data_IF_166158802293
#
_entry.id   IF_166158802293
#
_cell.length_a   1.000
_cell.length_b   1.000
_cell.length_c   1.000
_cell.angle_alpha   90.00
_cell.angle_beta   90.00
_cell.angle_gamma   90.00
#
_symmetry.space_group_name_H-M   'P 1'
#
loop_
_entity.id
_entity.type
_entity.pdbx_description
1 polymer ?
#
# COMPACT_ATOMS: atom_id res chain seq x y z
N UNK A 1 25.46 -4.69 -8.15
CA UNK A 1 26.84 -5.13 -7.09
C UNK A 1 26.23 -5.79 -5.68
N UNK A 2 27.04 -6.60 -5.36
CA UNK A 2 26.50 -8.21 -4.74
C UNK A 2 26.33 -7.53 -2.94
N UNK A 3 24.91 -7.93 -2.88
CA UNK A 3 24.97 -7.62 -1.33
C UNK A 3 25.47 -9.27 -0.34
N UNK A 4 26.44 -8.86 0.41
CA UNK A 4 26.97 -9.92 1.66
C UNK A 4 26.04 -10.01 2.95
N UNK A 5 25.98 -11.18 3.55
CA UNK A 5 25.44 -11.66 4.55
C UNK A 5 26.38 -11.89 5.59
N UNK A 6 26.46 -10.41 6.48
CA UNK A 6 27.43 -11.34 7.89
C UNK A 6 26.89 -12.57 7.92
N UNK A 7 28.14 -13.45 8.98
CA UNK A 7 27.73 -14.69 9.17
C UNK A 7 26.79 -14.53 10.90
N UNK A 8 26.55 -13.25 11.43
CA UNK A 8 25.63 -13.08 12.09
C UNK A 8 23.83 -12.65 12.49
N UNK A 9 23.62 -13.16 11.07
CA UNK A 9 22.24 -12.59 10.41
C UNK A 9 21.86 -11.58 10.38
N UNK A 10 22.50 -10.92 11.37
CA UNK A 10 21.68 -9.11 11.58
C UNK A 10 21.62 -8.45 10.47
N UNK A 11 20.78 -7.88 10.06
CA UNK A 11 20.07 -6.97 9.11
C UNK A 11 20.94 -5.21 9.40
N UNK A 12 21.94 -5.51 8.39
CA UNK A 12 22.59 -4.29 8.53
C UNK A 12 22.26 -3.28 8.07
N UNK A 13 21.60 -2.59 8.74
CA UNK A 13 20.28 -1.37 8.51
C UNK A 13 21.35 -0.22 7.66
N UNK A 14 22.72 0.05 7.73
CA UNK A 14 23.65 0.94 6.86
C UNK A 14 23.11 0.79 4.70
N UNK A 15 22.38 -0.15 4.69
CA UNK A 15 22.30 -0.17 3.15
C UNK A 15 20.82 0.02 3.07
N UNK A 16 20.07 0.32 3.82
CA UNK A 16 18.31 0.44 3.65
C UNK A 16 18.82 2.22 3.01
N UNK A 17 18.19 2.25 1.90
CA UNK A 17 18.00 3.03 1.17
C UNK A 17 16.89 4.50 1.81
N UNK A 18 16.60 5.79 2.41
CA UNK A 18 16.10 6.22 3.26
C UNK A 18 15.48 7.01 2.12
N UNK A 19 13.90 6.98 1.99
CA UNK A 19 13.18 7.19 0.68
C UNK A 19 11.93 7.74 1.30
N UNK A 20 11.53 9.50 0.99
CA UNK A 20 10.11 10.32 0.61
C UNK A 20 9.32 9.10 -0.57
N UNK A 21 7.85 8.57 0.39
CA UNK A 21 7.55 8.21 -0.42
C UNK A 21 5.75 7.87 -0.17
N UNK A 22 5.25 7.82 -1.04
CA UNK A 22 3.44 8.31 -0.56
C UNK A 22 2.97 6.37 -0.90
N UNK A 23 2.73 5.79 0.30
CA UNK A 23 2.04 4.43 -0.04
C UNK A 23 0.53 4.55 0.22
N UNK A 24 0.46 3.20 -0.35
CA UNK A 24 -1.10 3.21 -0.04
C UNK A 24 -0.80 1.46 0.60
N UNK A 25 -1.73 1.30 1.50
CA UNK A 25 -1.93 -0.49 1.86
C UNK A 25 -3.32 -0.78 1.60
N UNK A 26 -3.21 -1.89 1.26
CA UNK A 26 -4.51 -2.55 1.22
C UNK A 26 -4.70 -3.79 2.30
N UNK A 27 -5.44 -4.13 2.97
CA UNK A 27 -5.80 -5.04 3.75
C UNK A 27 -6.93 -6.22 3.14
N UNK A 28 -6.71 -7.34 2.41
CA UNK A 28 -8.04 -8.20 2.17
C UNK A 28 -8.70 -8.74 2.93
N UNK A 29 -9.14 -8.36 3.96
CA UNK A 29 -9.93 -8.95 5.00
C UNK A 29 -10.97 -10.17 4.72
N UNK A 30 -10.89 -11.39 5.00
CA UNK A 30 -11.07 -12.33 4.27
C UNK A 30 -12.70 -12.57 5.08
N UNK A 31 -13.39 -12.98 4.42
CA UNK A 31 -15.19 -13.72 5.41
C UNK A 31 -14.48 -14.90 4.91
N UNK A 32 -14.62 -15.89 5.76
CA UNK A 32 -14.11 -16.96 5.98
C UNK A 32 -14.89 -18.00 5.05
N UNK A 33 -14.44 -18.89 3.81
CA UNK A 33 -15.06 -19.59 2.79
C UNK A 33 -14.36 -20.53 1.64
N UNK A 34 -14.83 -21.44 0.62
CA UNK A 34 -13.52 -21.56 -0.22
C UNK A 34 -13.62 -21.14 -0.99
N UNK A 35 -14.46 -20.01 -1.47
CA UNK A 35 -14.03 -19.10 -2.57
C UNK A 35 -13.04 -18.15 -2.84
N UNK A 36 -12.16 -18.24 -1.48
CA UNK A 36 -10.82 -17.14 -1.04
C UNK A 36 -9.96 -17.47 -2.39
N UNK A 37 -9.21 -18.68 -2.83
CA UNK A 37 -8.03 -19.01 -3.56
C UNK A 37 -8.50 -17.72 -4.88
N UNK A 38 -9.48 -18.05 -5.51
CA UNK A 38 -9.64 -17.09 -6.89
C UNK A 38 -9.90 -15.96 -6.52
N UNK A 39 -10.99 -15.51 -5.29
CA UNK A 39 -11.16 -13.96 -4.99
C UNK A 39 -9.38 -13.64 -4.78
N UNK A 40 -8.99 -13.93 -3.87
CA UNK A 40 -6.93 -13.54 -4.07
C UNK A 40 -6.59 -12.96 -5.12
N UNK A 41 -6.67 -14.46 -5.94
CA UNK A 41 -5.76 -14.07 -7.42
C UNK A 41 -6.09 -13.04 -7.98
N UNK A 42 -7.65 -12.45 -8.42
CA UNK A 42 -8.01 -12.15 -8.80
C UNK A 42 -8.23 -10.62 -8.17
N UNK A 43 -8.19 -10.07 -6.98
CA UNK A 43 -7.18 -8.92 -6.45
C UNK A 43 -5.89 -8.72 -6.31
N UNK A 44 -4.89 -9.73 -6.51
CA UNK A 44 -3.64 -9.85 -6.55
C UNK A 44 -3.12 -9.10 -8.03
N UNK A 45 -4.34 -9.76 -9.00
CA UNK A 45 -4.32 -9.26 -10.53
C UNK A 45 -4.49 -7.57 -10.61
N UNK A 46 -5.76 -7.16 -9.98
CA UNK A 46 -6.28 -5.72 -10.28
C UNK A 46 -5.41 -5.13 -9.27
N UNK A 47 -4.46 -5.28 -8.34
CA UNK A 47 -3.42 -4.30 -7.63
C UNK A 47 -2.55 -4.39 -8.55
N UNK A 48 -1.73 -5.15 -9.14
CA UNK A 48 -0.85 -5.27 -10.28
C UNK A 48 -1.21 -4.15 -11.03
N UNK A 49 -2.35 -4.61 -12.14
CA UNK A 49 -2.79 -3.52 -13.34
C UNK A 49 -3.00 -2.09 -12.91
N UNK A 50 -3.67 -1.94 -11.60
CA UNK A 50 -4.20 -0.34 -11.37
C UNK A 50 -2.55 0.19 -10.73
N UNK A 51 -1.73 -0.65 -10.29
CA UNK A 51 -0.17 -0.01 -9.50
C UNK A 51 0.28 0.50 -10.87
N UNK A 52 0.87 -0.14 -12.03
CA UNK A 52 1.03 -0.16 -13.08
C UNK A 52 0.62 1.57 -13.65
N UNK A 53 -0.90 1.53 -13.64
CA UNK A 53 -1.96 2.34 -14.20
C UNK A 53 -1.35 3.70 -13.24
N UNK A 54 -1.45 3.76 -12.43
CA UNK A 54 -0.91 4.82 -11.41
C UNK A 54 0.49 5.11 -10.97
N UNK A 55 1.53 4.39 -11.66
CA UNK A 55 2.74 4.22 -11.81
C UNK A 55 3.54 4.34 -10.71
N UNK A 56 2.38 3.42 -9.99
CA UNK A 56 3.05 2.63 -8.31
C UNK A 56 3.61 1.49 -8.75
N UNK A 57 4.08 1.13 -7.46
CA UNK A 57 4.79 -0.30 -7.24
C UNK A 57 5.01 -0.81 -6.36
N UNK A 58 4.37 -2.18 -6.65
CA UNK A 58 3.97 -2.88 -5.25
C UNK A 58 5.57 -3.69 -4.54
N UNK A 59 5.24 -2.88 -3.32
CA UNK A 59 6.79 -3.33 -2.69
C UNK A 59 6.74 -4.51 -2.20
N UNK A 60 5.63 -5.34 -1.48
CA UNK A 60 5.46 -5.94 -0.57
C UNK A 60 4.07 -6.60 -0.51
N UNK A 61 4.49 -7.63 -0.62
CA UNK A 61 3.04 -8.69 -0.01
C UNK A 61 2.99 -9.53 1.19
N UNK A 62 2.39 -9.20 2.35
CA UNK A 62 2.45 -9.78 3.31
C UNK A 62 1.52 -10.54 3.77
N UNK A 63 0.74 -12.00 3.77
CA UNK A 63 -0.83 -12.53 4.00
C UNK A 63 -1.47 -11.68 2.89
N UNK A 64 -2.53 -11.14 3.79
CA UNK A 64 -3.95 -10.28 3.00
C UNK A 64 -3.24 -9.07 3.01
N UNK A 65 -2.20 -8.49 3.60
CA UNK A 65 -1.46 -7.39 3.01
C UNK A 65 -0.80 -6.82 2.03
N UNK A 66 -0.87 -5.70 1.28
CA UNK A 66 -0.48 -5.68 -0.01
C UNK A 66 -0.10 -3.88 0.18
N UNK A 67 1.62 -3.59 -0.04
CA UNK A 67 2.08 -2.37 0.07
C UNK A 67 2.20 -1.69 -0.91
N UNK A 68 2.10 -1.09 -1.66
CA UNK A 68 2.35 -0.19 -2.95
C UNK A 68 2.83 1.41 -2.47
N UNK A 69 3.97 1.26 -2.94
CA UNK A 69 4.42 2.61 -3.72
C UNK A 69 4.36 3.26 -4.61
N UNK A 70 4.05 5.04 -4.03
CA UNK A 70 4.35 5.92 -5.33
C UNK A 70 5.01 6.68 -4.80
N UNK A 71 5.84 7.03 -6.03
CA UNK A 71 7.30 7.77 -5.66
C UNK A 71 8.48 7.40 -5.08
N UNK A 72 9.94 7.06 -4.97
CA UNK A 72 10.41 6.59 -4.52
C UNK A 72 11.62 7.62 -4.39
N UNK A 73 11.63 8.45 -5.27
CA UNK A 73 12.77 9.10 -5.26
C UNK A 73 12.47 10.99 -5.06
N UNK A 74 11.05 11.61 -4.97
CA UNK A 74 10.41 12.92 -6.01
C UNK A 74 9.11 13.04 -5.14
N UNK A 75 8.74 13.47 -3.31
CA UNK A 75 7.96 13.63 -3.40
C UNK A 75 7.15 14.98 -3.72
N UNK A 76 6.08 14.71 -5.14
CA UNK A 76 5.69 15.62 -5.28
C UNK A 76 3.90 15.36 -5.25
N UNK A 77 3.15 16.32 -5.50
CA UNK A 77 2.11 16.20 -4.90
C UNK A 77 0.86 15.42 -6.34
N UNK A 78 1.47 15.23 -7.35
CA UNK A 78 1.11 14.06 -8.44
C UNK A 78 0.95 12.93 -8.15
N UNK A 79 2.01 12.41 -7.15
CA UNK A 79 1.83 10.83 -6.19
C UNK A 79 1.36 10.50 -5.07
N UNK A 80 0.70 11.95 -4.14
CA UNK A 80 -0.35 12.00 -3.43
C UNK A 80 -1.59 11.17 -4.15
N UNK A 81 -1.88 12.42 -5.32
CA UNK A 81 -3.29 12.26 -5.89
C UNK A 81 -2.83 10.42 -6.73
N UNK A 82 -2.33 9.60 -7.26
CA UNK A 82 -1.75 8.65 -7.90
C UNK A 82 -2.26 7.64 -6.95
N UNK A 83 -1.74 7.39 -5.60
CA UNK A 83 -1.58 6.60 -4.22
C UNK A 83 -3.64 6.78 -3.99
N UNK A 84 -3.93 8.03 -3.93
CA UNK A 84 -5.08 8.08 -3.76
C UNK A 84 -6.40 7.90 -4.74
N UNK A 85 -6.16 7.97 -5.72
CA UNK A 85 -6.40 7.26 -7.06
C UNK A 85 -6.44 6.07 -7.37
N UNK A 86 -5.48 5.71 -7.08
CA UNK A 86 -5.42 4.16 -7.38
C UNK A 86 -6.02 3.68 -5.89
N UNK A 87 -6.55 3.59 -4.74
CA UNK A 87 -6.87 3.38 -3.84
C UNK A 87 -8.60 3.31 -4.17
N UNK A 88 -9.25 4.47 -4.84
CA UNK A 88 -10.42 4.43 -5.08
C UNK A 88 -11.05 3.42 -6.18
N UNK A 89 -9.57 3.86 -7.19
CA UNK A 89 -10.02 2.67 -8.81
C UNK A 89 -10.16 1.60 -8.07
N UNK A 90 -9.18 1.11 -7.32
CA UNK A 90 -9.34 -0.38 -6.31
C UNK A 90 -10.33 -0.70 -6.42
N UNK A 91 -10.74 -0.24 -5.09
CA UNK A 91 -11.64 -0.47 -3.98
C UNK A 91 -13.33 -0.21 -5.02
N UNK A 92 -13.29 0.79 -5.70
CA UNK A 92 -14.95 0.85 -6.80
C UNK A 92 -14.87 -0.27 -7.97
N UNK A 93 -13.26 -1.09 -8.37
CA UNK A 93 -13.15 -2.24 -9.40
C UNK A 93 -13.52 -3.20 -8.40
N UNK A 94 -12.63 -3.74 -7.28
CA UNK A 94 -13.02 -4.42 -6.48
C UNK A 94 -14.93 -4.72 -5.93
N UNK A 95 -15.37 -3.67 -5.75
CA UNK A 95 -16.98 -3.60 -5.35
C UNK A 95 -17.81 -4.21 -6.84
N UNK A 96 -17.59 -4.14 -7.90
CA UNK A 96 -17.90 -4.38 -8.73
C UNK A 96 -17.82 -5.99 -9.25
N UNK A 97 -16.75 -6.49 -8.67
CA UNK A 97 -16.11 -7.50 -9.07
C UNK A 97 -17.28 -8.76 -8.06
N UNK A 98 -17.41 -10.03 -8.86
CA UNK A 98 -18.49 -11.02 -8.03
C UNK A 98 -17.49 -11.03 -6.83
N UNK A 99 -16.34 -11.45 -7.00
CA UNK A 99 -15.39 -11.84 -5.93
C UNK A 99 -15.24 -11.35 -4.20
N UNK A 100 -15.68 -9.69 -4.72
CA UNK A 100 -16.18 -8.79 -3.41
C UNK A 100 -16.79 -9.44 -2.53
N UNK A 101 -17.98 -10.15 -2.66
CA UNK A 101 -19.19 -10.77 -1.94
C UNK A 101 -17.96 -11.72 -0.69
N UNK A 102 -17.04 -12.35 -0.98
CA UNK A 102 -16.67 -12.92 0.13
C UNK A 102 -14.59 -12.09 0.51
N UNK A 103 -14.43 -11.14 0.00
CA UNK A 103 -13.31 -10.27 0.68
C UNK A 103 -13.47 -8.90 0.79
N UNK A 104 -13.49 -8.60 2.01
CA UNK A 104 -13.72 -6.99 2.23
C UNK A 104 -12.18 -6.18 1.90
N UNK A 105 -12.45 -5.21 1.39
CA UNK A 105 -11.11 -4.92 1.84
C UNK A 105 -11.26 -3.22 2.40
N UNK A 106 -9.67 -3.16 3.00
CA UNK A 106 -9.72 -2.07 3.75
C UNK A 106 -8.28 -1.40 2.87
N UNK A 107 -8.14 -0.09 2.56
CA UNK A 107 -7.24 1.08 2.08
C UNK A 107 -6.82 1.94 2.67
N UNK A 108 -5.84 2.00 3.34
CA UNK A 108 -5.52 3.63 3.73
C UNK A 108 -4.02 3.98 2.91
N UNK A 109 -3.90 5.19 3.00
CA UNK A 109 -2.81 5.74 2.21
C UNK A 109 -2.11 6.85 3.07
N UNK A 110 -0.87 7.38 3.38
CA UNK A 110 -0.11 8.38 3.76
C UNK A 110 1.35 8.70 3.34
N UNK A 111 1.78 9.42 3.79
CA UNK A 111 2.91 9.86 3.14
C UNK A 111 4.01 9.96 4.05
N UNK A 112 5.42 9.23 3.84
CA UNK A 112 6.00 8.54 5.33
C UNK A 112 7.45 8.66 4.35
N UNK A 113 7.96 8.67 5.01
CA UNK A 113 9.43 8.08 5.09
C UNK A 113 9.98 6.85 5.61
N UNK A 114 10.10 6.06 4.62
CA UNK A 114 10.21 4.84 4.47
C UNK A 114 12.30 4.31 4.13
N UNK A 115 12.46 3.01 4.85
CA UNK A 115 14.21 2.55 4.69
C UNK A 115 13.44 1.15 3.57
N UNK A 116 14.28 1.84 2.26
CA UNK A 116 13.42 0.34 1.23
C UNK A 116 14.91 -0.27 0.83
N UNK A 117 14.63 -1.78 0.96
CA UNK A 117 15.91 -2.66 0.32
C UNK A 117 15.34 -3.69 0.33
N UNK A 118 16.48 -4.44 -0.10
CA UNK A 118 16.45 -6.17 0.27
C UNK A 118 16.85 -6.45 1.09
N UNK A 119 16.36 -7.97 1.29
CA UNK A 119 16.47 -8.86 2.35
C UNK A 119 16.27 -10.17 1.20
N UNK A 120 17.60 -11.06 1.20
CA UNK A 120 17.78 -12.02 0.22
C UNK A 120 17.42 -11.91 -0.95
N UNK A 121 16.12 -12.20 -1.68
CA UNK A 121 15.65 -12.09 -3.32
C UNK A 121 14.33 -11.48 -2.68
N UNK A 122 13.70 -10.95 -1.38
CA UNK A 122 12.86 -10.14 -1.61
C UNK A 122 12.66 -8.84 -0.89
N UNK A 123 12.22 -7.78 -1.79
CA UNK A 123 12.28 -6.56 -0.97
C UNK A 123 11.62 -6.11 -0.03
N UNK A 124 12.07 -5.25 0.75
CA UNK A 124 11.68 -4.78 2.02
C UNK A 124 11.47 -3.51 2.25
N UNK A 125 10.28 -3.30 3.14
CA UNK A 125 10.06 -1.61 3.18
C UNK A 125 9.38 -1.82 4.57
N UNK A 126 10.34 -0.59 5.71
CA UNK A 126 10.66 -0.25 6.67
C UNK A 126 9.98 1.14 7.01
N UNK A 127 9.56 1.31 8.14
CA UNK A 127 8.93 2.76 8.03
C UNK A 127 8.01 2.84 9.39
N UNK A 128 8.08 3.73 10.46
CA UNK A 128 6.97 3.82 11.54
C UNK A 128 5.62 4.32 11.24
N UNK A 129 5.64 4.95 9.97
CA UNK A 129 4.64 4.95 8.79
C UNK A 129 3.60 4.22 8.30
N UNK A 130 4.08 2.72 7.98
CA UNK A 130 3.59 1.52 8.13
C UNK A 130 2.43 1.13 9.32
N UNK A 131 2.86 1.25 10.71
CA UNK A 131 2.46 0.64 11.95
C UNK A 131 1.31 1.82 11.91
N UNK A 132 1.60 2.80 11.09
CA UNK A 132 -0.01 4.09 11.45
C UNK A 132 -0.94 3.31 10.30
N UNK A 133 -0.62 3.12 9.29
CA UNK A 133 -1.14 2.56 8.21
C UNK A 133 -1.91 1.15 8.88
N UNK A 134 -1.16 0.28 9.31
CA UNK A 134 -1.71 -0.48 9.94
C UNK A 134 -3.30 -0.65 11.21
N UNK A 135 -2.79 0.71 11.96
CA UNK A 135 -3.94 1.59 13.04
C UNK A 135 -5.03 1.77 12.13
N UNK A 136 -4.89 2.72 11.02
CA UNK A 136 -5.75 3.10 9.86
C UNK A 136 -6.76 1.49 9.45
N UNK A 137 -6.00 0.78 8.95
CA UNK A 137 -6.64 -0.06 8.76
C UNK A 137 -7.45 -1.31 9.43
N UNK A 138 -7.03 -1.25 10.40
CA UNK A 138 -7.52 -1.55 11.96
C UNK A 138 -8.91 -1.34 12.36
N UNK A 139 -8.86 0.52 12.03
CA UNK A 139 -10.01 1.21 12.50
C UNK A 139 -11.09 1.18 11.24
N UNK A 140 -10.26 1.18 10.01
CA UNK A 140 -11.52 0.79 8.59
C UNK A 140 -12.28 -0.44 9.22
N UNK A 141 -11.91 -1.24 9.52
CA UNK A 141 -12.42 -3.14 9.91
C UNK A 141 -13.34 -2.85 10.88
N UNK A 142 -12.95 -2.02 12.45
CA UNK A 142 -14.03 -2.28 13.07
C UNK A 142 -14.72 -1.17 13.22
N UNK A 143 -14.74 0.10 12.21
CA UNK A 143 -16.04 1.07 11.66
C UNK A 143 -16.60 0.40 10.72
N UNK A 144 -16.16 -0.64 9.78
CA UNK A 144 -16.62 -1.78 8.74
C UNK A 144 -16.83 -0.38 7.58
N UNK A 145 -16.03 0.90 7.24
CA UNK A 145 -15.72 1.88 6.53
C UNK A 145 -15.54 0.61 5.40
N UNK A 146 -16.40 0.91 4.08
CA UNK A 146 -15.64 0.70 2.67
C UNK A 146 -15.17 2.02 1.88
N UNK A 147 -14.75 3.08 2.71
CA UNK A 147 -13.90 4.21 2.10
C UNK A 147 -12.51 3.94 2.23
N UNK A 148 -11.83 4.55 1.48
CA UNK A 148 -9.90 5.19 1.61
C UNK A 148 -9.97 5.78 2.87
N UNK A 149 -8.71 5.18 3.70
CA UNK A 149 -8.51 6.08 4.86
C UNK A 149 -7.31 6.74 4.19
N UNK A 150 -7.02 8.15 4.54
CA UNK A 150 -5.68 9.03 4.19
C UNK A 150 -5.85 9.61 5.51
N UNK A 151 -4.43 9.76 5.58
CA UNK A 151 -3.38 10.51 6.80
C UNK A 151 -3.94 12.23 6.37
N UNK A 152 -3.82 12.73 7.68
CA UNK A 152 -4.68 14.11 7.65
C UNK A 152 -3.53 15.21 6.73
N UNK A 153 -2.27 14.76 7.20
CA UNK A 153 -0.97 15.34 6.23
C UNK A 153 -1.42 15.58 4.89
N UNK A 154 -1.64 14.21 4.56
CA UNK A 154 -1.61 13.45 2.91
C UNK A 154 -3.13 14.12 2.61
N UNK A 155 -3.78 13.98 3.21
CA UNK A 155 -5.53 15.26 3.01
C UNK A 155 -5.26 16.57 2.91
N UNK A 156 -4.62 17.52 3.59
CA UNK A 156 -4.34 18.70 3.27
C UNK A 156 -3.00 18.97 2.30
N UNK A 157 -2.28 18.20 2.27
CA UNK A 157 -1.64 18.10 0.49
C UNK A 157 -2.67 18.14 -0.89
N UNK A 158 -3.54 17.01 -0.55
CA UNK A 158 -4.54 17.03 -1.48
C UNK A 158 -5.52 18.27 -1.57
N UNK A 159 -6.21 18.61 -0.48
CA UNK A 159 -6.61 19.68 -0.56
C UNK A 159 -6.01 20.84 -1.41
N UNK A 160 -4.73 21.52 -0.97
CA UNK A 160 -4.18 22.55 -1.75
C UNK A 160 -4.03 22.57 -3.18
N UNK A 161 -3.67 21.04 -3.34
CA UNK A 161 -3.78 20.67 -5.15
C UNK A 161 -5.09 20.90 -5.85
N UNK A 162 -5.85 20.46 -4.98
CA UNK A 162 -7.18 20.98 -5.72
C UNK A 162 -8.52 22.23 -5.08
N UNK A 163 -7.98 23.47 -4.55
CA UNK A 163 -8.29 24.52 -3.95
C UNK A 163 -7.77 25.74 -4.65
N UNK A 164 -6.86 25.09 -5.94
CA UNK A 164 -6.50 26.34 -7.02
C UNK A 164 -7.39 26.22 -8.14
N UNK A 165 -8.36 26.27 -7.84
CA UNK A 165 -9.34 26.70 -9.04
C UNK A 165 -10.75 27.29 -8.27
#
# INVERSE_FOLDING_TARGET
>A
SNFSVDSSRRLICSRLARKKCTVAVIDAWETHGRGQRAGYTHLLSLVADLSVAQKGTVEQVLGDRMVITFNVSKANSSHNVSAVKFMVDLLHAWSESEKSKHVRLHAAALSLTAYCGTWGSRSIMLGDGLDVCGAMLRLAAERRTDFPLVETALYEQLQNTYSCR
#
